data_IF_796340319261
#
_entry.id   IF_796340319261
#
_cell.length_a   1.000
_cell.length_b   1.000
_cell.length_c   1.000
_cell.angle_alpha   90.00
_cell.angle_beta   90.00
_cell.angle_gamma   90.00
#
_symmetry.space_group_name_H-M   'P 1'
#
loop_
_entity.id
_entity.type
_entity.pdbx_description
1 polymer ?
#
# COMPACT_ATOMS: atom_id res chain seq x y z
N UNK A 1 28.97 10.79 20.68
CA UNK A 1 27.84 10.90 20.21
C UNK A 1 28.06 10.19 18.75
N UNK A 2 27.57 8.90 18.68
CA UNK A 2 27.43 7.90 17.49
C UNK A 2 26.10 8.34 16.77
N UNK A 3 26.32 8.41 15.45
CA UNK A 3 25.49 9.09 14.15
C UNK A 3 25.13 7.35 13.86
N UNK A 4 23.84 7.37 13.87
CA UNK A 4 23.23 6.26 13.30
C UNK A 4 23.32 5.66 11.85
N UNK A 5 24.36 5.31 11.81
CA UNK A 5 24.85 4.41 10.30
C UNK A 5 24.29 3.43 10.16
N UNK A 6 22.80 2.68 10.69
CA UNK A 6 22.65 1.68 10.26
C UNK A 6 22.31 1.17 8.89
N UNK A 7 23.34 0.68 7.96
CA UNK A 7 22.39 -0.11 6.71
C UNK A 7 22.79 -1.54 7.26
N UNK A 8 21.24 -2.01 6.96
CA UNK A 8 20.74 -3.19 7.47
C UNK A 8 20.60 -3.82 6.15
N UNK A 9 21.36 -4.83 5.79
CA UNK A 9 21.65 -6.24 4.68
C UNK A 9 21.00 -7.36 5.13
N UNK A 10 20.06 -7.79 4.48
CA UNK A 10 19.65 -8.84 4.36
C UNK A 10 20.30 -9.89 3.56
N UNK A 11 20.84 -10.85 3.20
CA UNK A 11 20.55 -12.13 2.80
C UNK A 11 19.82 -13.18 2.74
N UNK A 12 18.87 -13.24 1.64
CA UNK A 12 17.49 -13.94 2.12
C UNK A 12 16.94 -14.30 0.76
N UNK A 13 17.16 -15.93 0.67
CA UNK A 13 16.70 -16.52 0.03
C UNK A 13 15.51 -17.49 0.73
N UNK A 14 14.15 -16.92 1.29
CA UNK A 14 13.33 -17.62 1.32
C UNK A 14 12.00 -17.07 1.45
N UNK A 15 11.19 -16.56 0.54
CA UNK A 15 9.74 -16.33 0.65
C UNK A 15 9.93 -14.44 0.23
N UNK A 16 9.49 -14.38 -1.10
CA UNK A 16 8.05 -13.22 -1.50
C UNK A 16 9.44 -11.85 -1.18
N UNK A 17 9.93 -11.39 -0.30
CA UNK A 17 10.44 -10.25 -0.41
C UNK A 17 12.28 -10.03 0.35
N UNK A 18 13.25 -10.12 -0.70
CA UNK A 18 14.43 -9.71 -0.46
C UNK A 18 14.91 -8.46 -0.05
N UNK A 19 15.61 -8.06 1.10
CA UNK A 19 15.56 -7.30 2.22
C UNK A 19 16.11 -6.38 1.34
N UNK A 20 15.28 -4.76 1.37
CA UNK A 20 16.10 -3.66 0.56
C UNK A 20 16.93 -3.11 0.45
N UNK A 21 17.72 -2.92 -0.29
CA UNK A 21 19.04 -1.96 -0.37
C UNK A 21 19.02 -0.89 -0.08
N UNK A 22 18.74 -0.34 1.55
CA UNK A 22 18.58 0.92 1.44
C UNK A 22 19.82 1.70 1.38
N UNK A 23 19.61 2.53 0.05
CA UNK A 23 20.69 3.60 -0.11
C UNK A 23 20.21 4.91 -0.48
N UNK A 24 20.21 5.26 1.52
CA UNK A 24 19.02 6.86 1.45
C UNK A 24 20.43 7.83 1.62
N UNK A 25 21.09 7.79 0.07
CA UNK A 25 21.90 9.04 0.21
C UNK A 25 22.05 9.88 -0.95
N UNK A 26 21.51 10.76 -0.78
CA UNK A 26 21.45 11.88 -1.62
C UNK A 26 22.66 12.34 -2.92
N UNK A 27 23.36 11.76 -2.28
CA UNK A 27 25.12 12.03 -3.00
C UNK A 27 24.91 12.29 -4.29
N UNK A 28 23.80 10.89 -4.71
CA UNK A 28 24.43 10.94 -6.10
C UNK A 28 23.08 11.02 -7.00
N UNK A 29 22.63 12.10 -7.40
CA UNK A 29 21.56 12.55 -8.10
C UNK A 29 21.05 11.28 -9.31
N UNK A 30 19.90 10.59 -9.55
CA UNK A 30 19.52 9.76 -10.23
C UNK A 30 19.74 8.11 -9.97
N UNK A 31 20.69 7.78 -8.98
CA UNK A 31 21.03 6.67 -8.67
C UNK A 31 19.29 6.06 -8.01
N UNK A 32 18.60 6.49 -6.88
CA UNK A 32 17.46 5.99 -7.12
C UNK A 32 16.42 5.93 -8.49
N UNK A 33 16.55 6.36 -8.80
CA UNK A 33 15.98 6.32 -10.15
C UNK A 33 16.33 5.30 -11.44
N UNK A 34 17.56 4.82 -11.20
CA UNK A 34 18.35 4.02 -11.74
C UNK A 34 17.89 2.36 -11.11
N UNK A 35 17.82 2.35 -9.59
CA UNK A 35 17.50 1.46 -9.04
C UNK A 35 16.65 0.77 -8.97
N UNK A 36 15.51 2.07 -9.31
CA UNK A 36 14.61 1.26 -9.42
C UNK A 36 13.54 0.86 -10.82
N UNK A 37 14.21 1.55 -11.73
CA UNK A 37 14.07 0.76 -13.48
C UNK A 37 14.88 -0.28 -13.41
N UNK A 38 16.03 -0.44 -12.85
CA UNK A 38 16.33 -1.71 -12.71
C UNK A 38 16.64 -3.36 -11.87
N UNK A 39 15.09 -2.55 -11.06
CA UNK A 39 14.46 -3.32 -10.19
C UNK A 39 15.50 -4.10 -9.08
N UNK A 40 16.77 -3.52 -9.05
CA UNK A 40 17.83 -4.02 -8.19
C UNK A 40 17.50 -3.46 -6.64
N UNK A 41 16.99 -4.09 -5.87
CA UNK A 41 15.99 -3.76 -4.99
C UNK A 41 17.02 -4.26 -3.53
N UNK A 42 18.21 -4.88 -3.80
CA UNK A 42 18.27 -5.98 -2.89
C UNK A 42 20.09 -6.07 -2.99
N UNK A 43 21.09 -6.03 -1.63
CA UNK A 43 22.38 -6.86 -1.99
C UNK A 43 22.69 -7.61 -2.28
N UNK A 44 21.26 -8.99 -2.59
CA UNK A 44 22.34 -10.08 -3.75
C UNK A 44 22.30 -9.86 -4.98
N UNK A 45 21.30 -8.87 -5.75
CA UNK A 45 20.79 -8.65 -7.07
C UNK A 45 22.29 -8.07 -7.28
N UNK A 46 22.76 -6.86 -6.21
CA UNK A 46 23.76 -6.21 -6.41
C UNK A 46 25.50 -6.96 -6.68
N UNK A 47 25.62 -8.02 -5.60
CA UNK A 47 26.70 -9.19 -5.75
C UNK A 47 26.62 -9.85 -6.59
N UNK A 48 25.32 -10.67 -6.86
CA UNK A 48 25.16 -11.66 -8.05
C UNK A 48 25.75 -11.03 -9.72
N UNK A 49 25.73 -9.46 -8.93
CA UNK A 49 26.29 -8.56 -11.25
C UNK A 49 27.40 -8.35 -10.50
N UNK A 50 28.30 -7.70 -9.50
CA UNK A 50 29.77 -7.12 -9.68
C UNK A 50 30.39 -8.12 -8.60
N UNK A 51 30.12 -9.27 -7.72
CA UNK A 51 30.31 -10.26 -7.42
C UNK A 51 30.58 -9.60 -5.43
N UNK A 52 31.17 -10.62 -4.90
CA UNK A 52 30.96 -10.45 -3.10
C UNK A 52 32.70 -9.04 -3.05
N UNK A 53 33.13 -8.44 -3.51
CA UNK A 53 33.83 -7.63 -3.58
C UNK A 53 33.26 -6.39 -3.94
N UNK A 54 32.54 -5.93 -4.60
CA UNK A 54 32.22 -5.32 -4.95
C UNK A 54 33.35 -4.36 -6.04
N UNK A 55 33.61 -5.30 -7.27
CA UNK A 55 34.60 -4.49 -7.92
C UNK A 55 34.66 -4.55 -9.16
N UNK A 56 33.59 -5.07 -9.81
CA UNK A 56 33.36 -5.33 -11.70
C UNK A 56 32.35 -4.15 -11.45
N UNK A 57 32.60 -2.92 -12.17
CA UNK A 57 32.23 -1.50 -12.47
C UNK A 57 31.49 -1.71 -13.68
N UNK A 58 32.00 -2.55 -14.88
CA UNK A 58 31.19 -2.53 -16.14
C UNK A 58 30.11 -3.18 -15.82
N UNK A 59 29.92 -4.37 -14.95
CA UNK A 59 28.73 -5.31 -14.99
C UNK A 59 27.83 -4.39 -14.03
N UNK A 60 28.23 -3.23 -13.33
CA UNK A 60 27.39 -2.50 -12.50
C UNK A 60 26.96 -1.52 -13.40
N UNK A 61 27.66 -0.77 -14.35
CA UNK A 61 27.20 -0.36 -15.30
C UNK A 61 26.07 -0.80 -16.20
N UNK A 62 26.34 -1.87 -17.16
CA UNK A 62 25.03 -2.30 -17.33
C UNK A 62 23.73 -2.66 -16.58
N UNK A 63 23.94 -3.26 -15.43
CA UNK A 63 22.87 -3.46 -14.80
C UNK A 63 21.89 -1.83 -14.12
N UNK A 64 22.66 -1.27 -14.07
CA UNK A 64 22.02 0.19 -13.55
C UNK A 64 21.62 1.02 -14.93
N UNK A 65 21.98 0.62 -16.08
CA UNK A 65 21.85 1.70 -17.42
C UNK A 65 22.67 2.60 -17.15
N UNK A 66 24.22 2.60 -16.77
CA UNK A 66 24.98 4.08 -16.63
C UNK A 66 25.72 3.75 -17.57
N UNK A 67 25.61 4.91 -18.45
CA UNK A 67 26.55 5.52 -20.12
C UNK A 67 28.09 5.38 -19.44
N UNK A 68 28.39 5.41 -18.02
CA UNK A 68 29.65 5.62 -17.53
C UNK A 68 30.03 4.93 -17.00
N UNK A 69 31.57 4.45 -16.81
CA UNK A 69 31.95 3.19 -16.15
C UNK A 69 32.64 3.84 -14.95
N UNK A 70 32.99 5.10 -14.94
CA UNK A 70 33.33 5.99 -14.00
C UNK A 70 32.88 6.35 -12.94
N UNK A 71 31.34 6.32 -13.46
CA UNK A 71 29.98 6.54 -12.20
C UNK A 71 30.47 5.36 -11.72
N UNK A 72 29.89 4.06 -12.10
CA UNK A 72 29.81 3.06 -11.61
C UNK A 72 31.06 2.45 -10.76
N UNK A 73 32.67 2.90 -10.92
CA UNK A 73 33.24 2.82 -10.01
C UNK A 73 33.15 4.02 -8.96
N UNK A 74 33.02 4.83 -9.14
CA UNK A 74 32.68 5.68 -8.07
C UNK A 74 31.68 5.39 -6.78
N UNK A 75 30.49 4.58 -7.38
CA UNK A 75 29.87 3.88 -6.60
C UNK A 75 29.74 2.91 -5.88
N UNK A 76 30.83 1.84 -6.48
CA UNK A 76 31.32 0.75 -5.78
C UNK A 76 32.47 1.35 -4.64
N UNK A 77 33.14 2.86 -4.62
CA UNK A 77 34.28 3.31 -4.02
C UNK A 77 33.50 3.59 -2.84
N UNK A 78 32.19 4.21 -2.88
CA UNK A 78 31.16 4.51 -1.89
C UNK A 78 30.57 3.55 -1.21
N UNK A 79 30.20 2.51 -2.03
CA UNK A 79 29.47 1.04 -0.91
C UNK A 79 30.55 0.27 -0.75
N UNK A 80 31.89 -0.16 -1.25
CA UNK A 80 32.83 -0.58 -0.36
C UNK A 80 32.87 -0.35 0.77
N UNK A 81 33.47 0.63 1.57
CA UNK A 81 33.78 1.08 2.60
C UNK A 81 32.56 0.75 3.89
N UNK A 82 31.33 1.32 3.47
CA UNK A 82 30.35 0.72 4.01
C UNK A 82 30.10 -0.88 4.57
N UNK A 83 30.74 -1.56 3.91
CA UNK A 83 31.02 -3.00 4.25
C UNK A 83 31.89 -3.47 5.38
N UNK A 84 31.92 -3.74 6.69
CA UNK A 84 32.87 -4.04 7.41
C UNK A 84 33.65 -5.33 6.96
N UNK A 85 35.04 -5.25 7.26
CA UNK A 85 35.29 -6.79 7.24
C UNK A 85 34.74 -7.85 7.43
N UNK A 86 34.01 -8.19 8.69
CA UNK A 86 33.25 -9.32 8.63
C UNK A 86 32.13 -9.38 7.88
N UNK A 87 31.66 -8.12 6.99
CA UNK A 87 29.95 -8.58 5.93
C UNK A 87 30.79 -9.20 4.58
N UNK A 88 32.39 -8.24 4.47
CA UNK A 88 32.72 -8.75 2.99
C UNK A 88 33.15 -10.23 2.94
N UNK A 89 33.46 -10.73 4.19
CA UNK A 89 34.36 -12.17 4.44
C UNK A 89 32.82 -12.96 4.13
N UNK A 90 31.78 -13.00 5.11
CA UNK A 90 30.43 -13.43 4.87
C UNK A 90 29.74 -13.86 3.44
N UNK A 91 29.94 -12.32 3.23
CA UNK A 91 29.06 -12.49 1.30
C UNK A 91 30.64 -13.74 0.75
N UNK A 92 31.60 -13.15 0.61
CA UNK A 92 32.43 -14.38 -0.27
C UNK A 92 32.09 -15.79 0.55
N UNK A 93 31.79 -15.92 1.56
CA UNK A 93 31.76 -17.00 1.82
C UNK A 93 30.61 -17.49 1.29
N UNK A 94 29.40 -16.82 1.48
CA UNK A 94 27.79 -16.89 1.18
C UNK A 94 28.20 -17.73 -0.48
N UNK A 95 28.73 -16.57 -1.00
CA UNK A 95 28.91 -16.66 -2.67
C UNK A 95 29.89 -18.29 -3.15
N UNK A 96 30.47 -18.73 -2.06
CA UNK A 96 31.09 -20.41 -2.48
C UNK A 96 30.75 -20.95 -1.99
N UNK A 97 29.45 -20.65 -0.75
CA UNK A 97 28.39 -21.70 -0.69
C UNK A 97 29.05 -22.08 0.55
N UNK A 98 30.46 -21.55 1.58
CA UNK A 98 30.25 -22.31 2.62
C UNK A 98 30.02 -21.77 3.65
N UNK A 99 28.83 -20.97 3.20
CA UNK A 99 28.17 -20.25 4.62
C UNK A 99 26.67 -19.88 3.65
N UNK A 100 25.35 -21.05 4.64
CA UNK A 100 24.08 -20.89 4.31
C UNK A 100 23.64 -19.79 5.60
N UNK A 101 22.40 -19.09 5.43
CA UNK A 101 21.44 -18.58 6.54
C UNK A 101 20.95 -19.39 7.18
N UNK A 102 21.23 -20.00 8.65
CA UNK A 102 20.58 -20.57 9.66
C UNK A 102 18.80 -20.40 9.33
N UNK A 103 18.64 -22.07 9.41
CA UNK A 103 16.75 -22.01 9.04
C UNK A 103 16.52 -21.52 10.25
N UNK A 104 17.01 -22.06 11.80
CA UNK A 104 17.07 -21.68 13.05
C UNK A 104 17.05 -20.27 13.76
N UNK A 105 17.69 -19.22 12.54
CA UNK A 105 18.05 -18.23 13.00
C UNK A 105 17.15 -17.06 12.10
N UNK A 106 15.63 -17.11 11.90
CA UNK A 106 14.87 -16.07 11.44
C UNK A 106 14.68 -15.02 12.12
N UNK A 107 14.70 -13.87 11.09
CA UNK A 107 14.61 -12.57 11.55
C UNK A 107 13.25 -12.22 12.31
N UNK A 108 13.39 -11.41 13.92
CA UNK A 108 12.58 -11.82 14.79
C UNK A 108 11.20 -11.17 14.02
N UNK A 109 10.29 -12.37 14.54
CA UNK A 109 8.57 -12.35 13.84
C UNK A 109 7.98 -10.91 14.84
N UNK A 110 7.87 -9.69 14.34
CA UNK A 110 7.35 -9.00 15.08
C UNK A 110 5.91 -8.49 15.01
N UNK A 111 5.18 -8.89 15.62
CA UNK A 111 3.56 -9.40 15.61
C UNK A 111 3.20 -7.85 16.95
N UNK A 112 1.78 -7.35 15.94
CA UNK A 112 1.15 -6.15 16.41
C UNK A 112 -0.11 -7.13 16.56
N UNK A 113 -0.32 -6.49 17.93
CA UNK A 113 -1.87 -6.84 18.59
C UNK A 113 -2.54 -5.63 18.76
N UNK A 114 -3.31 -5.33 18.34
CA UNK A 114 -4.06 -4.20 18.98
C UNK A 114 -4.35 -4.58 19.82
N UNK A 115 -3.83 -3.48 21.10
CA UNK A 115 -4.21 -3.46 22.52
C UNK A 115 -5.71 -3.03 23.26
N UNK A 116 -6.89 -4.35 23.09
CA UNK A 116 -8.26 -4.22 23.29
C UNK A 116 -8.24 -4.81 24.95
N UNK A 117 -7.36 -5.56 25.34
CA UNK A 117 -7.52 -5.53 27.56
C UNK A 117 -8.97 -6.98 26.97
N UNK A 118 -10.10 -6.40 27.69
CA UNK A 118 -11.08 -6.93 28.11
C UNK A 118 -12.35 -6.60 27.58
N UNK A 119 -11.78 -5.49 26.65
CA UNK A 119 -13.06 -5.35 25.43
C UNK A 119 -13.34 -6.28 24.19
N UNK A 120 -14.45 -6.93 23.84
CA UNK A 120 -14.78 -7.76 23.22
C UNK A 120 -15.81 -6.97 22.15
N UNK A 121 -16.07 -7.76 20.68
CA UNK A 121 -17.49 -7.64 20.27
C UNK A 121 -17.05 -8.16 18.80
N UNK A 122 -18.11 -8.24 17.79
CA UNK A 122 -18.08 -9.01 16.32
C UNK A 122 -16.90 -7.66 15.40
N UNK A 123 -17.11 -6.29 16.16
CA UNK A 123 -16.06 -5.41 15.26
C UNK A 123 -14.79 -5.53 16.11
N UNK A 124 -14.22 -5.72 17.33
CA UNK A 124 -12.68 -6.35 17.40
C UNK A 124 -12.33 -7.51 17.50
N UNK A 125 -13.05 -8.23 17.11
CA UNK A 125 -12.88 -9.64 16.78
C UNK A 125 -11.93 -9.48 15.40
N UNK A 126 -10.43 -9.91 15.68
CA UNK A 126 -9.48 -9.87 14.94
C UNK A 126 -9.73 -11.54 13.81
N UNK A 127 -10.03 -10.60 12.37
CA UNK A 127 -10.27 -11.44 11.73
C UNK A 127 -9.42 -12.47 10.67
N UNK A 128 -8.19 -12.21 11.05
CA UNK A 128 -6.77 -12.68 10.60
C UNK A 128 -5.65 -12.59 11.50
N UNK A 129 -5.28 -12.93 12.74
CA UNK A 129 -4.12 -13.00 13.86
C UNK A 129 -3.00 -13.53 13.00
N UNK A 130 -3.09 -14.70 12.12
CA UNK A 130 -2.06 -14.95 11.62
C UNK A 130 -1.49 -13.99 10.47
N UNK A 131 -2.25 -12.72 9.89
CA UNK A 131 -1.69 -11.88 9.23
C UNK A 131 -1.34 -10.51 9.90
N UNK A 132 -1.16 -10.67 11.40
CA UNK A 132 -0.79 -8.93 12.19
C UNK A 132 0.90 -9.56 12.63
N UNK A 133 1.77 -10.28 11.84
CA UNK A 133 3.09 -9.94 12.00
C UNK A 133 3.91 -8.45 10.51
N UNK A 134 4.64 -8.04 10.98
CA UNK A 134 4.98 -6.73 10.13
C UNK A 134 5.18 -7.33 8.49
N UNK A 135 5.69 -8.83 8.88
CA UNK A 135 6.54 -9.24 7.64
C UNK A 135 5.18 -10.06 6.79
N UNK A 136 3.83 -10.23 7.17
CA UNK A 136 3.03 -10.86 6.47
C UNK A 136 1.14 -9.86 6.40
N UNK A 137 1.36 -8.80 7.56
CA UNK A 137 0.38 -8.01 7.27
C UNK A 137 0.08 -7.05 6.22
N UNK A 138 -0.83 -7.06 5.24
CA UNK A 138 -1.21 -6.28 4.21
C UNK A 138 -1.61 -4.97 4.48
N UNK A 139 -1.45 -3.74 3.96
CA UNK A 139 -1.81 -2.19 4.29
C UNK A 139 -3.27 -2.59 5.20
N UNK A 140 -4.16 -3.00 3.96
CA UNK A 140 -5.40 -2.55 4.94
C UNK A 140 -5.90 -3.73 6.24
N UNK A 141 -5.24 -4.94 6.65
CA UNK A 141 -4.96 -5.52 7.73
C UNK A 141 -4.88 -4.71 9.20
N UNK A 142 -2.97 -4.03 8.34
CA UNK A 142 -2.56 -2.87 9.24
C UNK A 142 -3.73 -1.95 9.71
N UNK A 143 -3.92 -1.22 8.94
CA UNK A 143 -4.73 -0.09 8.83
C UNK A 143 -6.22 -0.46 9.82
N UNK A 144 -6.88 -1.43 9.71
CA UNK A 144 -8.20 -1.91 10.29
C UNK A 144 -7.39 -2.15 12.03
N UNK A 145 -6.47 -3.00 12.14
CA UNK A 145 -6.02 -3.02 13.62
C UNK A 145 -5.46 -1.86 13.97
N UNK A 146 -5.36 -0.64 13.36
CA UNK A 146 -5.32 0.76 14.36
C UNK A 146 -6.46 1.14 14.33
N UNK A 147 -7.01 1.14 13.58
CA UNK A 147 -8.75 1.26 13.74
C UNK A 147 -9.30 1.08 15.37
N UNK A 148 -9.34 -0.71 14.61
CA UNK A 148 -9.57 -0.75 16.16
C UNK A 148 -8.73 -0.45 17.30
N UNK A 149 -7.85 -0.69 17.71
CA UNK A 149 -7.08 -0.16 18.56
C UNK A 149 -7.50 1.30 18.90
N UNK A 150 -7.90 2.28 17.94
CA UNK A 150 -7.68 3.76 18.30
C UNK A 150 -8.88 3.63 18.92
N UNK A 151 -9.97 2.78 18.38
CA UNK A 151 -12.12 3.06 18.67
C UNK A 151 -12.30 2.40 19.69
N UNK A 152 -11.10 1.72 19.78
CA UNK A 152 -11.78 0.28 21.55
C UNK A 152 -12.76 0.15 21.99
N UNK A 153 -12.92 1.51 22.78
CA UNK A 153 -14.12 1.89 23.49
C UNK A 153 -15.83 1.74 22.87
N UNK A 154 -15.56 2.96 21.81
CA UNK A 154 -16.22 3.10 20.78
C UNK A 154 -16.92 1.43 19.80
N UNK A 155 -16.52 0.75 19.87
CA UNK A 155 -16.58 -0.58 18.92
C UNK A 155 -16.66 -2.06 20.13
N UNK A 156 -16.84 -1.90 21.16
CA UNK A 156 -17.09 -3.12 22.30
C UNK A 156 -18.66 -3.32 22.29
N UNK A 157 -19.18 -4.47 22.08
CA UNK A 157 -20.44 -4.59 21.98
C UNK A 157 -21.03 -3.95 21.13
N UNK A 158 -20.60 -3.90 19.99
CA UNK A 158 -21.69 -2.55 18.82
C UNK A 158 -21.70 -3.72 17.86
N UNK A 159 -22.71 -4.23 17.10
CA UNK A 159 -23.24 -5.09 16.19
C UNK A 159 -22.42 -4.60 14.79
N UNK A 160 -22.28 -5.71 13.97
CA UNK A 160 -21.85 -4.96 12.39
C UNK A 160 -22.74 -4.38 11.91
N UNK A 161 -22.41 -3.35 12.28
CA UNK A 161 -23.39 -1.63 11.80
C UNK A 161 -22.24 -0.98 10.89
N UNK A 162 -22.76 0.50 10.84
CA UNK A 162 -22.23 1.69 9.83
C UNK A 162 -20.65 1.31 10.02
N UNK A 163 -19.94 0.39 10.95
CA UNK A 163 -18.43 0.34 10.79
C UNK A 163 -17.85 -0.65 9.66
N UNK A 164 -19.07 -1.65 8.94
CA UNK A 164 -18.94 -2.13 7.94
C UNK A 164 -18.61 -1.14 6.51
N UNK A 165 -19.31 -0.04 6.87
CA UNK A 165 -19.61 1.32 5.74
C UNK A 165 -17.96 2.17 5.94
N UNK A 166 -17.34 2.05 7.18
CA UNK A 166 -16.17 2.95 7.90
C UNK A 166 -14.91 1.69 7.15
N UNK A 167 -14.89 0.27 7.17
CA UNK A 167 -13.39 -0.87 7.43
C UNK A 167 -14.18 -1.11 6.10
N UNK A 168 -14.98 -1.19 4.87
CA UNK A 168 -15.41 -1.33 3.84
C UNK A 168 -15.22 -3.48 3.95
N UNK A 169 -16.38 -3.56 2.98
CA UNK A 169 -16.59 -5.07 2.64
C UNK A 169 -14.95 -5.71 2.35
N UNK A 170 -14.78 -7.06 3.14
CA UNK A 170 -14.32 -7.77 2.29
C UNK A 170 -14.88 -8.46 0.85
N UNK A 171 -14.25 -8.22 -0.33
CA UNK A 171 -14.32 -8.37 -1.51
C UNK A 171 -14.68 -9.98 -1.84
N UNK A 172 -16.00 -10.48 -1.61
CA UNK A 172 -16.06 -11.85 -1.99
C UNK A 172 -15.99 -12.13 -3.63
N UNK A 173 -15.64 -12.93 -4.64
CA UNK A 173 -15.01 -13.06 -5.79
C UNK A 173 -16.83 -13.19 -6.42
N UNK A 174 -17.78 -13.30 -5.69
CA UNK A 174 -19.17 -13.29 -6.06
C UNK A 174 -19.48 -11.99 -5.98
N UNK A 175 -20.29 -11.14 -6.55
CA UNK A 175 -20.78 -10.02 -6.62
C UNK A 175 -19.33 -8.70 -6.65
N UNK A 176 -18.56 -8.40 -7.01
CA UNK A 176 -17.43 -7.39 -6.85
C UNK A 176 -18.13 -6.27 -7.57
N UNK A 177 -19.12 -6.43 -8.44
CA UNK A 177 -20.14 -4.93 -8.76
C UNK A 177 -20.78 -4.35 -7.64
N UNK A 178 -21.48 -5.46 -6.75
CA UNK A 178 -22.27 -4.24 -5.23
C UNK A 178 -20.97 -4.11 -4.70
N UNK A 179 -19.89 -4.33 -4.26
CA UNK A 179 -18.97 -4.39 -3.52
C UNK A 179 -18.17 -3.04 -3.89
N UNK A 180 -17.78 -2.44 -5.30
CA UNK A 180 -17.21 -2.02 -5.51
C UNK A 180 -18.10 -0.30 -5.51
N UNK A 181 -19.44 -0.51 -6.29
CA UNK A 181 -20.67 0.46 -6.03
C UNK A 181 -20.55 1.09 -4.31
N UNK A 182 -20.82 -0.19 -3.34
CA UNK A 182 -20.63 -0.21 -2.04
C UNK A 182 -19.56 1.24 -1.31
N UNK A 183 -18.45 0.31 -1.45
CA UNK A 183 -17.26 0.87 -1.37
C UNK A 183 -16.77 2.49 -2.24
N UNK A 184 -17.29 2.69 -3.38
CA UNK A 184 -17.45 3.97 -3.63
C UNK A 184 -18.38 5.06 -3.35
N UNK A 185 -19.93 4.56 -2.89
CA UNK A 185 -20.27 5.26 -1.88
C UNK A 185 -19.69 5.95 -0.56
N UNK A 186 -19.38 4.92 0.07
CA UNK A 186 -18.52 4.79 1.31
C UNK A 186 -17.46 5.82 1.13
N UNK A 187 -16.80 5.81 0.26
CA UNK A 187 -15.44 6.53 -0.11
C UNK A 187 -15.98 8.00 -0.29
N UNK A 188 -17.09 7.97 -1.15
CA UNK A 188 -17.55 9.57 -1.31
C UNK A 188 -18.47 10.28 -0.23
N UNK A 189 -18.40 9.61 0.67
CA UNK A 189 -19.32 9.83 1.98
C UNK A 189 -18.33 10.25 2.94
N UNK A 190 -17.29 9.58 3.21
CA UNK A 190 -16.27 9.92 4.27
C UNK A 190 -15.53 11.20 3.48
N UNK A 191 -15.56 11.35 2.37
CA UNK A 191 -14.43 12.70 1.90
C UNK A 191 -15.32 13.85 2.00
N UNK A 192 -17.11 13.78 1.82
CA UNK A 192 -17.76 14.77 2.67
C UNK A 192 -17.87 15.08 3.85
N UNK A 193 -17.88 13.78 4.72
CA UNK A 193 -17.73 14.30 6.30
C UNK A 193 -16.19 15.24 6.64
N UNK A 194 -15.34 14.38 6.09
CA UNK A 194 -14.08 14.99 6.47
C UNK A 194 -13.62 16.43 5.82
N UNK A 195 -14.30 16.51 4.97
CA UNK A 195 -14.00 18.16 3.87
C UNK A 195 -15.16 18.79 5.19
N UNK A 196 -16.56 18.23 5.17
CA UNK A 196 -17.32 19.30 6.12
C UNK A 196 -16.76 19.30 7.22
N UNK A 197 -16.13 18.55 8.26
CA UNK A 197 -15.64 18.56 9.70
C UNK A 197 -14.20 19.63 9.36
N UNK A 198 -13.33 19.25 8.02
CA UNK A 198 -12.08 20.30 8.29
C UNK A 198 -12.98 21.62 8.18
N UNK A 199 -13.98 22.27 7.15
CA UNK A 199 -14.51 23.21 7.19
C UNK A 199 -14.64 23.81 8.47
N UNK A 200 -15.78 23.12 9.63
CA UNK A 200 -15.50 23.60 10.61
C UNK A 200 -14.73 24.11 11.43
N UNK A 201 -13.51 23.56 11.41
CA UNK A 201 -12.06 23.66 12.06
C UNK A 201 -11.79 24.56 11.49
N UNK A 202 -11.41 24.94 10.51
CA UNK A 202 -11.16 26.20 9.94
C UNK A 202 -11.52 27.38 10.21
N UNK A 203 -12.97 26.82 10.65
CA UNK A 203 -13.78 28.44 11.03
C UNK A 203 -14.28 28.95 9.77
N UNK A 204 -14.27 27.63 8.44
CA UNK A 204 -14.79 28.44 6.85
C UNK A 204 -15.81 28.19 6.56
N UNK A 205 -16.84 28.96 6.18
CA UNK A 205 -17.80 28.82 5.45
C UNK A 205 -18.01 27.28 4.36
N UNK A 206 -18.60 26.12 4.77
CA UNK A 206 -19.07 25.25 3.82
C UNK A 206 -20.22 24.52 3.80
N UNK A 207 -20.53 23.87 3.25
CA UNK A 207 -21.85 23.00 2.88
C UNK A 207 -21.69 21.53 3.58
N UNK A 208 -23.08 21.54 4.12
CA UNK A 208 -23.23 20.07 5.21
C UNK A 208 -22.98 19.09 4.76
N UNK A 209 -22.01 18.28 5.11
CA UNK A 209 -21.65 16.57 4.68
C UNK A 209 -22.90 15.87 3.69
N UNK A 210 -24.09 16.10 3.87
CA UNK A 210 -25.23 15.40 3.36
C UNK A 210 -25.11 15.95 1.36
N UNK A 211 -24.72 17.13 1.77
CA UNK A 211 -25.14 17.93 0.59
C UNK A 211 -24.27 17.62 -0.40
N UNK A 212 -22.57 18.04 0.50
CA UNK A 212 -21.61 17.35 -0.66
C UNK A 212 -21.41 15.77 -0.91
N UNK A 213 -22.14 15.11 -0.27
CA UNK A 213 -21.98 14.13 -1.02
C UNK A 213 -22.87 13.64 -1.87
N UNK A 214 -24.38 14.18 -1.99
CA UNK A 214 -25.43 14.02 -2.80
C UNK A 214 -24.49 14.63 -4.29
N UNK A 215 -23.67 15.72 -4.14
CA UNK A 215 -23.00 16.71 -5.27
C UNK A 215 -21.94 15.97 -5.80
N UNK A 216 -20.97 15.44 -5.18
CA UNK A 216 -20.47 13.78 -5.67
C UNK A 216 -20.47 13.19 -6.84
N UNK A 217 -21.52 12.39 -5.42
CA UNK A 217 -22.10 11.06 -6.35
C UNK A 217 -22.82 11.40 -7.29
N UNK A 218 -24.03 12.54 -7.88
CA UNK A 218 -24.44 13.00 -9.09
C UNK A 218 -23.31 13.31 -9.85
N UNK A 219 -22.18 14.16 -9.80
CA UNK A 219 -21.06 14.89 -10.76
C UNK A 219 -20.75 13.21 -11.20
N UNK A 220 -20.40 12.30 -10.20
CA UNK A 220 -19.27 11.32 -10.83
C UNK A 220 -20.20 10.74 -11.87
N UNK A 221 -21.68 10.39 -11.72
CA UNK A 221 -22.62 9.55 -12.22
C UNK A 221 -22.36 10.36 -13.68
N UNK A 222 -23.11 11.45 -13.86
CA UNK A 222 -22.95 12.20 -14.66
C UNK A 222 -21.68 12.40 -15.84
N UNK A 223 -20.85 11.79 -15.03
CA UNK A 223 -19.30 12.11 -15.57
C UNK A 223 -19.32 10.55 -16.32
N UNK A 224 -19.27 9.41 -15.54
CA UNK A 224 -19.14 8.14 -15.91
C UNK A 224 -20.48 8.07 -16.84
N UNK A 225 -21.39 8.33 -16.73
CA UNK A 225 -22.73 8.09 -17.65
C UNK A 225 -22.63 8.46 -19.24
N UNK A 226 -21.73 9.93 -19.24
CA UNK A 226 -21.49 10.58 -20.45
C UNK A 226 -20.14 9.50 -21.23
N UNK A 227 -19.33 8.91 -19.75
CA UNK A 227 -17.98 8.81 -20.90
C UNK A 227 -18.62 7.12 -21.13
N UNK A 228 -19.33 6.16 -20.69
CA UNK A 228 -20.27 5.21 -21.33
C UNK A 228 -20.78 4.88 -22.52
N UNK A 229 -21.54 6.44 -22.23
CA UNK A 229 -22.35 6.63 -23.50
C UNK A 229 -21.87 6.86 -24.71
N UNK A 230 -20.75 7.36 -24.46
CA UNK A 230 -19.22 8.19 -25.68
C UNK A 230 -18.89 6.89 -25.98
N UNK A 231 -18.60 5.90 -25.48
CA UNK A 231 -17.78 4.80 -26.20
C UNK A 231 -18.99 3.37 -26.37
N UNK A 232 -20.30 3.71 -26.58
CA UNK A 232 -21.34 3.07 -26.78
C UNK A 232 -21.46 1.47 -25.58
N UNK A 233 -21.08 1.68 -24.83
CA UNK A 233 -21.06 0.45 -23.80
C UNK A 233 -22.02 1.01 -22.29
N UNK A 234 -23.09 1.22 -22.86
CA UNK A 234 -24.43 1.30 -21.74
C UNK A 234 -24.21 0.34 -20.74
N UNK A 235 -24.53 -0.84 -21.13
CA UNK A 235 -24.97 -2.11 -20.49
C UNK A 235 -23.57 -2.06 -19.36
N UNK A 236 -22.48 -2.48 -19.53
CA UNK A 236 -21.62 -2.05 -18.32
C UNK A 236 -21.44 -0.77 -17.20
N UNK A 237 -22.02 0.17 -17.75
CA UNK A 237 -22.74 1.14 -16.55
C UNK A 237 -23.86 0.54 -15.91
N UNK A 238 -24.86 0.32 -16.21
CA UNK A 238 -25.85 -0.58 -16.03
C UNK A 238 -25.53 -1.71 -14.79
N UNK A 239 -24.78 -2.00 -15.41
CA UNK A 239 -24.14 -3.42 -13.94
C UNK A 239 -23.39 -2.68 -13.19
N UNK A 240 -22.53 -1.77 -13.18
CA UNK A 240 -21.55 -1.40 -12.07
C UNK A 240 -22.28 -0.04 -11.47
N UNK A 241 -23.96 0.46 -11.92
CA UNK A 241 -24.28 1.95 -11.33
C UNK A 241 -25.67 1.87 -10.92
N UNK A 242 -26.40 0.85 -12.05
CA UNK A 242 -28.03 1.17 -11.62
C UNK A 242 -28.28 -0.55 -10.53
N UNK A 243 -27.78 -0.88 -9.95
CA UNK A 243 -27.95 -2.08 -9.21
C UNK A 243 -29.33 -1.41 -8.38
N UNK A 244 -30.55 -2.52 -8.73
CA UNK A 244 -31.78 -2.47 -8.49
C UNK A 244 -32.33 -0.87 -8.38
N UNK A 245 -32.05 0.12 -9.22
CA UNK A 245 -32.40 1.47 -9.22
C UNK A 245 -32.33 2.07 -8.21
N UNK A 246 -31.24 1.78 -7.06
CA UNK A 246 -31.39 2.55 -5.95
C UNK A 246 -30.17 3.70 -6.17
N UNK A 247 -29.55 4.07 -7.00
CA UNK A 247 -28.95 5.18 -7.14
C UNK A 247 -29.43 6.22 -8.35
N UNK A 248 -29.33 4.92 -9.71
CA UNK A 248 -29.91 5.90 -10.89
C UNK A 248 -30.20 5.16 -11.81
N UNK A 249 -30.93 4.72 -12.52
CA UNK A 249 -31.40 4.35 -13.49
C UNK A 249 -31.55 4.67 -15.11
N UNK A 250 -31.36 3.87 -16.13
CA UNK A 250 -31.47 4.95 -17.28
C UNK A 250 -32.56 4.20 -18.32
N UNK A 251 -32.84 5.17 -18.83
CA UNK A 251 -34.30 5.64 -19.58
C UNK A 251 -33.72 6.17 -20.65
N UNK A 252 -34.44 5.28 -21.56
CA UNK A 252 -34.26 6.33 -22.92
C UNK A 252 -33.29 6.86 -23.37
N UNK A 253 -31.71 5.99 -23.05
CA UNK A 253 -30.03 6.49 -23.06
C UNK A 253 -29.90 8.21 -22.09
N UNK A 254 -30.92 8.45 -21.42
CA UNK A 254 -31.12 9.03 -20.58
C UNK A 254 -30.48 8.87 -18.91
N UNK A 255 -29.89 9.11 -17.93
CA UNK A 255 -29.47 9.19 -17.11
C UNK A 255 -30.23 9.22 -15.79
N UNK A 256 -31.33 8.91 -15.17
CA UNK A 256 -32.47 9.42 -14.27
C UNK A 256 -31.66 8.79 -12.65
N UNK A 257 -31.74 9.75 -12.06
CA UNK A 257 -31.21 9.46 -10.25
C UNK A 257 -32.23 9.16 -9.52
N UNK A 258 -32.13 8.65 -8.90
CA UNK A 258 -33.12 8.20 -7.51
C UNK A 258 -33.46 9.11 -6.72
N UNK A 259 -35.04 9.16 -6.22
CA UNK A 259 -35.68 10.24 -5.92
C UNK A 259 -34.75 11.01 -4.77
N UNK A 260 -33.77 9.92 -3.65
CA UNK A 260 -32.69 10.37 -2.51
C UNK A 260 -32.20 11.71 -3.20
N UNK A 261 -31.45 11.48 -4.29
CA UNK A 261 -30.70 12.11 -4.64
C UNK A 261 -31.06 13.63 -5.81
N UNK A 262 -32.22 13.74 -6.04
CA UNK A 262 -32.76 14.50 -6.52
C UNK A 262 -33.27 15.88 -6.02
N UNK A 263 -33.88 15.67 -4.23
CA UNK A 263 -33.61 16.61 -3.08
C UNK A 263 -31.91 17.42 -2.66
#
# INVERSE_FOLDING_TARGET
MDTPSSFFFGLGKKSGQRAKLDISSNVTPGLMGALHKSQTLCLQQLVDAVGPTLSNAPALGSLLGLYSVRVARRLLELWRPRLTGKERSLLTNYSQGKVEPDPADPFPEISLSPGLGELTGPLLATTRPEKLTLYKADKKTLYFNCVKGTNKKGLCNRLPTVWVFIMGAADKKAGNEKWQLLNCLSGEAKTAIYSSRKNRVENREGQEAKSVWLCNIRARLGLEFRFYKHIGDLDAFKQRWCFNDIVCSVVNDELVFAQVFIR
#
